data_IF_387772743857
#
_entry.id   IF_387772743857
#
_cell.length_a   1.000
_cell.length_b   1.000
_cell.length_c   1.000
_cell.angle_alpha   90.00
_cell.angle_beta   90.00
_cell.angle_gamma   90.00
#
_symmetry.space_group_name_H-M   'P 1'
#
loop_
_entity.id
_entity.type
_entity.pdbx_description
1 polymer ?
#
# COMPACT_ATOMS: atom_id res chain seq x y z
N UNK A 1 6.10 22.43 29.96
CA UNK A 1 6.93 21.85 29.29
C UNK A 1 6.02 21.18 28.09
N UNK A 2 4.89 19.96 28.06
CA UNK A 2 4.05 19.03 27.44
C UNK A 2 3.61 19.86 26.20
N UNK A 3 3.29 21.17 26.47
CA UNK A 3 2.39 21.92 25.64
C UNK A 3 2.79 22.69 24.75
N UNK A 4 3.93 23.00 24.77
CA UNK A 4 4.92 23.89 24.29
C UNK A 4 5.67 22.64 22.86
N UNK A 5 5.92 21.49 23.28
CA UNK A 5 6.53 20.57 22.48
C UNK A 5 5.39 19.65 21.16
N UNK A 6 4.10 20.28 22.22
CA UNK A 6 3.02 19.77 21.35
C UNK A 6 2.86 20.85 20.10
N UNK A 7 2.51 22.18 20.74
CA UNK A 7 2.35 23.28 19.95
C UNK A 7 3.92 23.26 18.62
N UNK A 8 4.95 23.20 18.76
CA UNK A 8 6.24 22.53 17.83
C UNK A 8 6.13 21.74 16.94
N UNK A 9 5.29 20.48 17.14
CA UNK A 9 5.19 18.98 16.60
C UNK A 9 3.81 19.51 15.98
N UNK A 10 2.72 21.06 15.82
CA UNK A 10 1.52 20.99 14.70
C UNK A 10 2.08 22.17 13.71
N UNK A 11 2.95 22.49 13.75
CA UNK A 11 3.64 23.31 12.40
C UNK A 11 3.65 22.90 11.32
N UNK A 12 4.36 22.07 10.93
CA UNK A 12 4.25 20.83 10.15
C UNK A 12 3.37 19.80 10.02
N UNK A 13 2.58 19.73 8.82
CA UNK A 13 1.62 18.14 8.52
C UNK A 13 1.75 17.24 7.57
N UNK A 14 2.50 16.53 6.98
CA UNK A 14 2.13 15.78 6.00
C UNK A 14 1.41 14.97 5.54
N UNK A 15 1.05 14.36 4.96
CA UNK A 15 0.08 13.32 4.30
C UNK A 15 0.24 12.67 3.12
N UNK A 16 0.31 11.37 2.75
CA UNK A 16 0.58 10.77 1.89
C UNK A 16 -0.63 9.88 1.05
N UNK A 17 -1.40 9.60 1.53
CA UNK A 17 -2.68 9.30 1.43
C UNK A 17 -3.81 8.96 1.66
N UNK A 18 -5.10 8.80 2.07
CA UNK A 18 -6.01 8.76 2.41
C UNK A 18 -6.71 7.08 1.99
N UNK A 19 -6.90 6.55 2.75
CA UNK A 19 -7.81 5.05 2.60
C UNK A 19 -8.41 4.56 3.40
N UNK A 20 -9.51 4.14 3.37
CA UNK A 20 -10.65 3.45 3.84
C UNK A 20 -9.89 1.76 4.94
N UNK A 21 -9.14 1.87 5.83
CA UNK A 21 -8.34 1.13 6.72
C UNK A 21 -9.32 0.96 7.73
N UNK A 22 -9.52 -0.78 8.07
CA UNK A 22 -9.75 -1.25 9.56
C UNK A 22 -10.89 -0.83 10.05
N UNK A 23 -12.36 -0.79 8.72
CA UNK A 23 -13.38 -0.38 8.94
C UNK A 23 -14.23 -1.08 10.27
N UNK A 24 -13.72 -2.03 10.97
CA UNK A 24 -14.23 -2.17 11.98
C UNK A 24 -13.93 -1.38 13.24
N UNK A 25 -12.60 -0.76 13.45
CA UNK A 25 -11.86 0.08 13.94
C UNK A 25 -12.25 1.47 13.91
N UNK A 26 -12.31 1.80 12.77
CA UNK A 26 -12.53 3.06 12.48
C UNK A 26 -13.71 4.02 12.10
N UNK A 27 -14.74 2.57 11.43
CA UNK A 27 -15.66 3.02 11.01
C UNK A 27 -15.51 3.40 9.66
N UNK A 28 -16.37 4.37 9.32
CA UNK A 28 -16.73 4.75 7.83
C UNK A 28 -15.45 5.95 7.72
N UNK A 29 -14.72 5.59 6.47
CA UNK A 29 -13.78 6.53 5.71
C UNK A 29 -14.16 7.94 5.90
N UNK A 30 -15.26 8.26 5.86
CA UNK A 30 -15.54 10.16 6.00
C UNK A 30 -15.30 9.98 7.10
N UNK A 31 -15.61 9.46 7.92
CA UNK A 31 -15.51 9.62 9.99
C UNK A 31 -13.90 10.17 10.08
N UNK A 32 -13.07 9.11 9.78
CA UNK A 32 -11.46 9.29 9.49
C UNK A 32 -11.02 10.85 9.03
N UNK A 33 -11.60 10.90 7.14
CA UNK A 33 -11.45 11.88 7.01
C UNK A 33 -11.63 13.46 7.91
N UNK A 34 -12.73 13.75 8.35
CA UNK A 34 -13.17 14.72 9.37
C UNK A 34 -12.24 14.93 10.13
N UNK A 35 -12.16 13.70 10.83
CA UNK A 35 -11.57 13.57 12.08
C UNK A 35 -10.26 14.23 12.10
N UNK A 36 -9.40 14.33 11.05
CA UNK A 36 -7.76 14.71 10.45
C UNK A 36 -8.14 15.96 9.83
N UNK A 37 -9.06 16.47 9.17
CA UNK A 37 -9.22 17.49 8.74
C UNK A 37 -9.70 18.86 10.13
N UNK A 38 -10.46 18.17 10.75
CA UNK A 38 -10.98 19.12 12.17
C UNK A 38 -9.78 19.08 13.27
N UNK A 39 -8.56 18.91 12.67
CA UNK A 39 -7.58 18.49 13.80
C UNK A 39 -6.66 19.46 13.22
N UNK A 40 -6.58 20.02 11.35
CA UNK A 40 -5.52 20.74 11.50
C UNK A 40 -6.05 22.12 11.63
N UNK A 41 -4.64 23.01 12.35
CA UNK A 41 -4.83 24.17 12.66
C UNK A 41 -4.93 25.28 11.07
N UNK A 42 -5.26 26.22 11.63
CA UNK A 42 -5.32 27.04 10.15
C UNK A 42 -3.73 27.10 9.91
N UNK A 43 -3.03 27.62 10.95
CA UNK A 43 -1.18 27.83 10.70
C UNK A 43 -0.52 26.88 10.58
N UNK A 44 -0.91 25.72 10.34
CA UNK A 44 -0.43 23.97 10.14
C UNK A 44 0.25 24.56 8.99
N UNK A 45 1.62 24.61 8.39
CA UNK A 45 2.32 24.24 6.77
C UNK A 45 1.79 22.53 6.62
N UNK A 46 0.92 22.78 5.66
CA UNK A 46 0.64 21.10 5.10
C UNK A 46 1.41 21.15 4.74
N UNK A 47 1.96 19.73 3.89
CA UNK A 47 2.43 18.89 2.91
C UNK A 47 2.01 17.98 2.42
N UNK A 48 1.71 17.49 1.30
CA UNK A 48 0.04 17.29 0.80
C UNK A 48 0.91 16.38 -0.36
N UNK A 49 -0.09 15.36 -0.70
CA UNK A 49 -0.08 14.17 -2.05
C UNK A 49 -1.41 15.01 -2.88
N UNK A 50 -0.61 16.09 -4.32
CA UNK A 50 -1.18 16.26 -4.82
C UNK A 50 -2.56 15.45 -5.60
N UNK A 51 -2.09 14.09 -5.92
CA UNK A 51 -2.28 12.90 -6.60
C UNK A 51 -3.71 12.35 -5.85
N UNK A 52 -3.72 12.80 -4.78
CA UNK A 52 -4.74 11.98 -4.00
C UNK A 52 -5.86 13.44 -3.59
N UNK A 53 -7.53 12.89 -4.22
CA UNK A 53 -8.04 14.09 -4.16
C UNK A 53 -8.54 14.08 -2.63
N UNK A 54 -8.89 13.36 -1.62
CA UNK A 54 -8.84 13.10 -0.28
C UNK A 54 -7.86 13.80 0.44
N UNK A 55 -6.60 13.54 0.49
CA UNK A 55 -5.53 15.22 1.21
C UNK A 55 -5.78 15.91 0.09
N UNK A 56 -5.71 16.39 -0.36
CA UNK A 56 -6.10 17.57 -1.47
C UNK A 56 -6.90 18.32 -0.95
N UNK A 57 -7.56 17.99 -0.48
CA UNK A 57 -8.97 18.81 -0.06
C UNK A 57 -8.78 19.19 1.68
N UNK A 58 -7.42 18.38 1.87
CA UNK A 58 -7.19 19.52 3.11
C UNK A 58 -6.53 20.27 2.49
N UNK A 59 -6.09 20.51 1.98
CA UNK A 59 -4.84 21.96 1.62
C UNK A 59 -5.90 22.94 1.04
N UNK A 60 -7.31 22.42 0.25
CA UNK A 60 -8.24 23.32 -0.77
C UNK A 60 -8.68 25.11 0.08
N UNK A 61 -8.31 25.99 -0.38
CA UNK A 61 -8.57 27.33 0.31
C UNK A 61 -7.65 27.91 0.58
N UNK A 62 -6.16 27.30 1.14
CA UNK A 62 -5.19 27.56 1.95
C UNK A 62 -4.09 27.62 1.12
N UNK A 63 -3.15 28.92 1.57
CA UNK A 63 -1.72 29.23 0.94
C UNK A 63 -0.58 28.70 1.75
N UNK A 64 -0.39 27.82 2.63
CA UNK A 64 0.24 27.58 3.46
C UNK A 64 0.70 25.87 3.34
N UNK A 65 0.30 25.26 2.17
CA UNK A 65 0.50 24.31 1.56
C UNK A 65 1.83 24.04 0.13
N UNK A 66 2.59 22.80 0.56
CA UNK A 66 3.55 22.59 -0.18
C UNK A 66 2.62 21.27 -0.82
N UNK A 67 2.92 21.01 -2.21
CA UNK A 67 2.60 19.90 -2.96
C UNK A 67 3.54 19.15 -3.64
N UNK A 68 3.00 17.40 -3.37
CA UNK A 68 4.17 16.67 -4.21
C UNK A 68 3.26 15.79 -4.77
N UNK A 69 3.54 15.14 -5.69
CA UNK A 69 3.02 14.24 -6.53
C UNK A 69 3.90 13.75 -7.67
N UNK A 70 2.85 12.76 -8.59
CA UNK A 70 3.79 12.14 -9.88
C UNK A 70 3.82 12.65 -10.98
N UNK A 71 4.31 12.99 -12.01
CA UNK A 71 4.51 13.58 -13.40
C UNK A 71 3.45 12.44 -13.78
N UNK A 72 3.75 12.02 -15.48
CA UNK A 72 2.96 10.73 -15.85
C UNK A 72 3.90 10.04 -16.12
N UNK A 73 3.59 8.60 -15.48
CA UNK A 73 4.15 7.34 -15.47
C UNK A 73 3.81 6.29 -16.28
N UNK A 74 4.82 5.58 -16.81
CA UNK A 74 4.51 4.54 -17.40
C UNK A 74 3.97 3.45 -17.41
N UNK A 75 3.21 3.68 -15.95
CA UNK A 75 2.50 2.58 -15.50
C UNK A 75 1.60 2.60 -15.54
N UNK A 76 0.97 4.27 -15.77
CA UNK A 76 -0.56 4.92 -15.46
C UNK A 76 -1.35 4.33 -16.40
N UNK A 77 -2.44 3.98 -15.47
CA UNK A 77 -4.00 3.45 -16.64
C UNK A 77 -4.75 4.61 -16.48
N UNK A 78 -5.71 4.45 -17.79
CA UNK A 78 -7.09 5.19 -18.02
C UNK A 78 -8.26 5.31 -17.03
N UNK A 79 -8.17 3.50 -17.02
CA UNK A 79 -9.08 3.10 -16.20
C UNK A 79 -8.71 2.92 -14.75
N UNK A 80 -9.38 2.91 -14.39
CA UNK A 80 -9.40 1.87 -12.81
C UNK A 80 -9.71 0.57 -12.11
N UNK A 81 -8.37 0.59 -11.64
CA UNK A 81 -8.21 -0.77 -11.71
C UNK A 81 -8.07 -1.08 -10.07
N UNK A 82 -9.29 -1.45 -9.01
CA UNK A 82 -9.47 -1.83 -8.35
C UNK A 82 -10.10 -2.41 -8.01
N UNK A 83 -10.81 -2.78 -6.60
CA UNK A 83 -12.03 -3.35 -5.97
C UNK A 83 -12.91 -1.78 -5.38
N UNK A 84 -12.40 -0.90 -4.60
CA UNK A 84 -13.14 0.38 -4.59
C UNK A 84 -11.94 1.51 -4.46
N UNK A 85 -13.29 2.32 -5.64
CA UNK A 85 -12.28 3.81 -5.58
C UNK A 85 -12.76 4.78 -4.52
N UNK A 86 -11.89 4.96 -3.78
CA UNK A 86 -12.65 6.13 -2.82
C UNK A 86 -12.45 7.56 -2.79
N UNK A 87 -11.50 7.55 -4.28
CA UNK A 87 -11.86 8.95 -4.78
C UNK A 87 -12.88 8.95 -5.67
N UNK A 88 -13.93 8.33 -5.87
CA UNK A 88 -15.08 7.99 -6.77
C UNK A 88 -15.83 9.76 -6.94
N UNK A 89 -15.56 10.23 -5.70
CA UNK A 89 -16.80 11.04 -5.54
C UNK A 89 -15.92 12.31 -4.51
N UNK A 90 -16.07 13.33 -5.16
CA UNK A 90 -15.45 14.53 -4.63
C UNK A 90 -15.69 15.19 -3.16
N UNK A 91 -14.42 15.25 -2.58
CA UNK A 91 -14.63 15.38 -1.01
C UNK A 91 -15.35 16.38 -0.68
N UNK A 92 -14.59 17.27 -1.47
CA UNK A 92 -15.93 18.81 -1.42
C UNK A 92 -17.46 18.92 -1.34
N UNK A 93 -17.97 18.04 -2.52
CA UNK A 93 -19.22 18.80 -2.78
C UNK A 93 -19.93 17.36 -3.26
N UNK A 94 -18.95 16.24 -3.18
CA UNK A 94 -19.44 14.85 -3.39
C UNK A 94 -20.55 14.46 -4.91
N UNK A 95 -20.04 15.27 -5.93
CA UNK A 95 -20.38 14.99 -7.11
C UNK A 95 -19.50 13.89 -7.73
N UNK A 96 -19.70 13.07 -8.83
CA UNK A 96 -18.79 12.08 -9.00
C UNK A 96 -17.51 12.87 -9.49
N UNK A 97 -16.22 12.71 -9.39
CA UNK A 97 -15.02 13.09 -10.09
C UNK A 97 -14.34 12.29 -11.52
N UNK A 98 -14.01 12.95 -12.38
CA UNK A 98 -13.33 12.34 -13.65
C UNK A 98 -11.79 12.56 -13.16
N UNK A 99 -10.98 11.22 -14.06
CA UNK A 99 -9.97 11.18 -13.83
C UNK A 99 -9.23 11.31 -15.38
N UNK A 100 -8.15 11.61 -15.69
CA UNK A 100 -7.50 11.97 -17.06
C UNK A 100 -6.63 10.71 -16.66
N UNK A 101 -5.73 10.02 -15.95
CA UNK A 101 -5.03 8.98 -15.47
C UNK A 101 -5.16 8.60 -14.26
N UNK A 102 -4.77 7.25 -13.95
CA UNK A 102 -4.47 6.82 -12.35
C UNK A 102 -2.91 6.18 -12.43
N UNK A 103 -2.49 6.61 -11.28
CA UNK A 103 -1.52 5.90 -10.91
C UNK A 103 -1.16 4.89 -10.09
N UNK A 104 -1.94 4.61 -9.40
CA UNK A 104 -2.55 3.19 -8.74
C UNK A 104 -4.08 3.83 -7.71
N UNK A 105 -4.89 3.04 -7.77
CA UNK A 105 -5.86 2.63 -7.25
C UNK A 105 -6.71 4.38 -7.28
N UNK A 106 -6.93 5.20 -6.86
CA UNK A 106 -7.67 6.31 -6.37
C UNK A 106 -6.46 7.70 -6.82
N UNK A 107 -5.28 7.07 -6.54
CA UNK A 107 -4.20 8.24 -7.02
C UNK A 107 -3.92 8.58 -8.70
N UNK A 108 -4.16 9.99 -8.89
CA UNK A 108 -3.48 10.08 -10.45
C UNK A 108 -4.40 11.61 -10.56
N UNK A 109 -4.60 11.84 -12.02
CA UNK A 109 -4.38 13.19 -11.97
C UNK A 109 -6.15 13.38 -12.09
N UNK A 110 -7.01 14.08 -11.28
CA UNK A 110 -8.46 14.12 -10.76
C UNK A 110 -8.94 15.84 -11.57
N UNK A 111 -10.12 15.58 -11.85
CA UNK A 111 -11.31 17.14 -11.47
C UNK A 111 -12.00 16.96 -11.16
N UNK A 112 -12.80 17.69 -10.08
CA UNK A 112 -14.40 17.64 -9.90
C UNK A 112 -14.79 18.61 -10.70
N UNK A 113 -15.85 17.84 -11.65
CA UNK A 113 -16.47 19.03 -12.81
C UNK A 113 -17.50 20.15 -12.21
N UNK A 114 -18.02 19.46 -11.24
CA UNK A 114 -18.59 20.62 -10.02
C UNK A 114 -18.48 21.77 -9.35
N UNK A 115 -17.56 21.13 -8.60
CA UNK A 115 -16.70 22.29 -7.91
C UNK A 115 -15.34 23.31 -8.05
N UNK A 116 -14.77 22.23 -9.57
CA UNK A 116 -13.26 22.94 -10.18
C UNK A 116 -12.43 22.12 -8.88
N UNK A 117 -12.49 21.03 -7.40
CA UNK A 117 -11.39 20.99 -7.13
C UNK A 117 -10.69 20.09 -8.50
N UNK A 118 -9.41 20.23 -8.71
CA UNK A 118 -8.37 19.46 -8.93
C UNK A 118 -7.35 19.07 -8.12
N UNK A 119 -6.36 18.36 -9.24
CA UNK A 119 -4.96 18.24 -8.62
C UNK A 119 -4.31 19.37 -9.16
N UNK A 120 -3.38 19.93 -8.15
CA UNK A 120 -2.70 20.96 -7.97
C UNK A 120 -1.52 20.69 -8.34
N UNK A 121 -0.74 21.64 -8.80
CA UNK A 121 0.68 21.79 -9.32
C UNK A 121 1.62 21.42 -8.36
N UNK A 122 2.74 20.70 -8.42
CA UNK A 122 3.73 20.14 -7.69
C UNK A 122 5.09 20.87 -7.50
N UNK A 123 5.68 21.16 -6.01
CA UNK A 123 6.69 21.91 -6.33
C UNK A 123 7.49 20.29 -5.90
N UNK A 124 7.12 19.69 -5.46
CA UNK A 124 8.26 18.47 -5.50
C UNK A 124 7.78 17.48 -6.63
N UNK A 125 8.10 16.87 -7.76
CA UNK A 125 7.77 15.42 -8.51
C UNK A 125 8.41 14.68 -9.05
N UNK A 126 7.93 13.46 -8.54
CA UNK A 126 8.55 11.92 -9.49
C UNK A 126 8.67 12.41 -11.41
N UNK A 127 9.46 12.75 -11.53
CA UNK A 127 9.48 12.86 -13.33
C UNK A 127 9.99 11.71 -14.09
N UNK A 128 10.41 10.67 -13.30
CA UNK A 128 10.55 9.25 -13.71
C UNK A 128 10.64 8.66 -12.90
N UNK A 129 10.45 7.23 -13.15
CA UNK A 129 9.99 6.22 -12.16
C UNK A 129 10.41 4.54 -13.30
N UNK A 130 11.31 4.05 -13.05
CA UNK A 130 11.61 2.92 -13.55
C UNK A 130 11.37 1.89 -12.38
N UNK A 131 10.54 0.85 -12.15
CA UNK A 131 9.98 0.00 -11.01
C UNK A 131 11.26 -1.08 -11.77
N UNK A 132 11.49 -1.32 -12.85
CA UNK A 132 12.11 -2.64 -13.16
C UNK A 132 13.19 -2.29 -12.53
N UNK A 133 14.32 -1.60 -12.45
CA UNK A 133 15.40 -1.12 -12.53
C UNK A 133 15.86 -0.62 -11.15
N UNK A 134 14.52 -0.07 -10.36
CA UNK A 134 14.06 0.54 -9.19
C UNK A 134 14.33 1.79 -8.86
N UNK A 135 14.61 2.70 -9.93
CA UNK A 135 14.88 4.06 -10.06
C UNK A 135 14.23 4.71 -10.08
N UNK A 136 13.80 5.96 -9.07
CA UNK A 136 13.35 7.17 -9.69
C UNK A 136 14.19 8.72 -9.77
N UNK A 137 13.54 9.58 -10.39
CA UNK A 137 13.80 10.71 -10.39
C UNK A 137 13.14 12.35 -10.09
N UNK A 138 13.26 12.81 -9.29
CA UNK A 138 12.66 14.03 -8.53
C UNK A 138 13.06 15.27 -9.50
N UNK A 139 12.24 16.20 -10.06
CA UNK A 139 12.58 17.46 -10.32
C UNK A 139 13.39 17.33 -11.74
N UNK A 140 13.28 16.07 -12.30
CA UNK A 140 14.88 16.02 -13.47
C UNK A 140 15.95 15.94 -12.76
N UNK A 141 15.92 15.76 -11.68
CA UNK A 141 17.49 16.11 -11.17
C UNK A 141 17.92 15.43 -9.95
N UNK A 142 17.02 15.00 -8.90
CA UNK A 142 17.54 14.02 -7.72
C UNK A 142 17.21 13.08 -8.09
N UNK A 143 18.31 11.62 -8.40
CA UNK A 143 18.03 10.53 -8.83
C UNK A 143 17.95 9.44 -7.47
N UNK A 144 17.15 9.09 -7.05
CA UNK A 144 17.13 7.86 -5.97
C UNK A 144 16.89 6.53 -6.29
N UNK A 145 17.76 5.28 -5.38
CA UNK A 145 17.26 4.21 -5.82
C UNK A 145 16.69 3.44 -5.24
N UNK A 146 15.60 2.52 -5.61
CA UNK A 146 13.88 2.17 -4.22
C UNK A 146 14.62 1.03 -4.10
N UNK A 147 14.67 0.81 -2.59
CA UNK A 147 15.01 0.09 -1.85
C UNK A 147 13.78 -1.50 -2.09
N UNK A 148 12.54 -0.59 -2.55
CA UNK A 148 11.28 -1.63 -2.30
C UNK A 148 10.93 -1.10 -3.97
N UNK A 149 10.69 -1.78 -5.09
CA UNK A 149 10.17 -1.57 -6.12
C UNK A 149 8.44 -1.22 -6.45
N UNK A 150 7.94 -0.12 -5.34
CA UNK A 150 6.62 -0.18 -5.60
C UNK A 150 6.23 1.62 -5.75
N UNK A 151 5.14 1.95 -6.48
CA UNK A 151 4.42 2.63 -6.56
C UNK A 151 4.33 3.56 -5.06
N UNK A 152 3.89 2.91 -4.37
CA UNK A 152 3.52 2.93 -3.21
C UNK A 152 4.68 3.50 -2.23
N UNK A 153 5.77 3.15 -2.25
CA UNK A 153 7.37 3.42 -1.90
C UNK A 153 8.07 3.95 -2.30
N UNK A 154 7.28 4.82 -3.66
CA UNK A 154 8.05 6.51 -4.45
C UNK A 154 7.54 7.00 -4.11
N UNK A 155 5.68 6.97 -3.30
CA UNK A 155 5.26 8.31 -2.55
C UNK A 155 6.07 8.54 -1.21
N UNK A 156 6.09 7.72 -0.68
CA UNK A 156 6.75 7.87 0.86
C UNK A 156 8.02 8.19 0.52
N UNK A 157 8.66 7.90 -0.51
CA UNK A 157 10.28 8.67 -0.67
C UNK A 157 10.06 9.90 -1.10
N UNK A 158 9.04 10.59 -2.13
CA UNK A 158 8.84 11.80 -2.33
C UNK A 158 8.35 12.33 -1.12
N UNK A 159 7.66 11.86 -0.30
CA UNK A 159 6.92 12.60 0.68
C UNK A 159 8.16 12.84 1.95
N UNK A 160 9.21 11.88 2.32
CA UNK A 160 10.25 12.19 3.36
C UNK A 160 11.14 13.17 2.39
N UNK A 161 11.47 13.39 0.87
CA UNK A 161 12.13 14.15 0.49
C UNK A 161 11.58 15.35 0.14
N UNK A 162 10.18 15.70 0.13
CA UNK A 162 9.94 17.04 0.44
C UNK A 162 10.21 17.72 1.31
N UNK A 163 9.47 16.64 2.81
CA UNK A 163 9.58 17.29 4.20
C UNK A 163 10.84 17.44 4.68
N UNK A 164 12.05 17.23 4.05
CA UNK A 164 13.48 17.47 4.61
C UNK A 164 14.15 18.62 3.60
N UNK A 165 13.66 18.59 2.46
CA UNK A 165 14.13 20.04 1.10
C UNK A 165 13.39 21.16 2.16
N UNK A 166 12.26 20.82 2.60
CA UNK A 166 11.85 22.54 2.96
C UNK A 166 11.91 22.39 4.44
N UNK A 167 12.78 21.72 5.39
CA UNK A 167 13.14 21.93 6.60
C UNK A 167 14.77 22.49 6.41
N UNK A 168 15.05 22.58 4.81
CA UNK A 168 16.34 23.19 4.48
C UNK A 168 17.91 22.44 4.32
N UNK A 169 17.36 20.60 4.37
CA UNK A 169 18.02 20.09 3.48
C UNK A 169 18.61 20.08 2.32
N UNK A 170 19.89 19.68 1.69
CA UNK A 170 20.16 19.62 0.34
C UNK A 170 19.65 18.47 -0.22
N UNK A 171 19.07 18.96 -1.76
CA UNK A 171 18.72 17.93 -2.10
C UNK A 171 19.27 16.26 -2.68
N UNK A 172 20.58 16.67 -3.01
CA UNK A 172 21.54 15.70 -3.10
C UNK A 172 21.99 14.88 -2.30
N UNK A 173 22.07 15.34 -0.73
CA UNK A 173 22.10 14.81 0.86
C UNK A 173 21.14 14.05 0.78
N UNK A 174 19.84 14.33 0.56
CA UNK A 174 18.62 14.16 0.78
C UNK A 174 18.33 12.55 -0.02
N UNK A 175 18.38 12.88 -1.24
CA UNK A 175 18.56 11.75 -2.45
C UNK A 175 19.78 10.45 -1.94
N UNK A 176 20.61 10.61 -1.65
CA UNK A 176 21.70 9.54 -1.25
C UNK A 176 21.76 8.89 -0.30
N UNK A 177 20.93 9.73 0.73
CA UNK A 177 20.30 8.80 2.02
C UNK A 177 19.05 8.02 1.94
N UNK A 178 18.33 8.51 1.07
CA UNK A 178 16.90 7.97 0.92
C UNK A 178 17.58 6.59 -0.39
N UNK A 179 18.00 6.79 -1.17
CA UNK A 179 19.39 5.61 -2.02
C UNK A 179 20.16 4.53 -0.88
N UNK A 180 20.23 5.00 -0.13
CA UNK A 180 20.82 4.01 0.92
C UNK A 180 20.10 3.88 2.22
N UNK A 181 18.88 4.07 2.09
CA UNK A 181 18.12 3.44 3.21
C UNK A 181 17.93 1.89 2.86
N UNK A 182 18.27 1.56 3.84
CA UNK A 182 17.45 -0.14 4.33
C UNK A 182 16.82 -0.34 5.29
N UNK A 183 15.39 -0.95 4.39
CA UNK A 183 14.37 -1.37 5.33
C UNK A 183 15.10 -2.06 6.46
N UNK A 184 15.39 -1.73 7.49
CA UNK A 184 14.83 -2.82 8.70
C UNK A 184 13.94 -2.88 9.22
N UNK A 185 13.62 -3.85 9.08
CA UNK A 185 12.11 -4.99 9.17
C UNK A 185 11.27 -5.20 8.55
N UNK A 186 10.74 -6.47 8.10
CA UNK A 186 9.61 -6.72 8.94
C UNK A 186 8.17 -6.84 7.89
N UNK A 187 8.58 -6.17 7.23
CA UNK A 187 7.34 -6.37 5.92
C UNK A 187 7.59 -7.61 5.11
N UNK A 188 8.84 -7.61 4.85
CA UNK A 188 9.04 -8.57 3.52
C UNK A 188 10.40 -9.46 4.33
N UNK A 189 10.16 -10.58 4.64
CA UNK A 189 11.22 -11.46 4.97
C UNK A 189 11.43 -12.73 4.12
N UNK A 190 12.60 -13.08 3.61
CA UNK A 190 12.88 -13.88 2.79
C UNK A 190 13.36 -15.30 3.98
N UNK A 191 13.19 -16.13 3.30
CA UNK A 191 12.88 -17.65 4.15
C UNK A 191 13.47 -19.03 3.00
N UNK A 192 14.28 -19.78 3.70
CA UNK A 192 14.26 -21.16 2.77
C UNK A 192 13.38 -22.20 3.44
N UNK A 193 12.35 -23.07 2.51
CA UNK A 193 11.46 -24.09 3.04
C UNK A 193 12.17 -25.42 2.27
N UNK A 194 12.96 -26.19 2.82
CA UNK A 194 13.68 -27.33 2.27
C UNK A 194 14.89 -26.48 0.92
N UNK A 195 14.46 -26.78 -0.35
CA UNK A 195 15.31 -26.60 -1.67
C UNK A 195 14.52 -25.27 -2.17
N UNK A 196 13.51 -24.75 -1.77
CA UNK A 196 12.67 -23.64 -2.51
C UNK A 196 13.01 -22.05 -1.58
N UNK A 197 13.21 -21.39 -2.05
CA UNK A 197 13.25 -19.79 -1.96
C UNK A 197 12.28 -19.12 -1.65
N UNK A 198 11.53 -18.78 -0.64
CA UNK A 198 10.26 -17.86 -0.35
C UNK A 198 10.63 -16.70 0.03
N UNK A 199 9.58 -15.59 0.16
CA UNK A 199 9.24 -14.64 0.14
C UNK A 199 8.05 -13.91 1.26
N UNK A 200 8.56 -13.90 2.44
CA UNK A 200 6.69 -13.63 3.30
C UNK A 200 6.81 -12.06 3.68
N UNK A 201 5.35 -11.70 3.40
CA UNK A 201 4.82 -10.63 3.08
C UNK A 201 4.01 -10.03 4.11
N UNK A 202 4.44 -9.26 4.91
CA UNK A 202 3.61 -8.71 5.88
C UNK A 202 2.40 -7.84 5.62
N UNK A 203 1.35 -7.72 6.03
CA UNK A 203 -0.01 -6.96 6.04
C UNK A 203 -0.31 -6.38 7.53
N UNK A 204 -1.11 -5.20 7.51
CA UNK A 204 -1.45 -4.89 8.73
C UNK A 204 -2.98 -5.36 8.39
N UNK A 205 -3.87 -6.16 9.81
CA UNK A 205 -5.30 -6.37 9.34
C UNK A 205 -5.83 -5.50 9.13
N UNK A 206 -6.61 -5.64 8.49
CA UNK A 206 -7.84 -5.09 7.48
C UNK A 206 -6.81 -4.22 6.89
N UNK A 207 -6.36 -3.72 6.32
CA UNK A 207 -5.52 -3.08 5.53
C UNK A 207 -5.35 -3.62 4.14
N UNK A 208 -6.83 -3.62 3.17
CA UNK A 208 -6.86 -4.05 1.80
C UNK A 208 -5.68 -3.94 0.98
N UNK A 209 -5.11 -2.37 1.01
CA UNK A 209 -4.10 -1.79 0.01
C UNK A 209 -2.72 -2.20 0.24
N UNK A 210 -2.37 -2.97 1.60
CA UNK A 210 -1.23 -3.34 1.74
C UNK A 210 -1.41 -4.94 1.43
N UNK A 211 -2.64 -5.22 1.44
CA UNK A 211 -2.51 -7.02 0.95
C UNK A 211 -2.47 -6.80 -0.54
N UNK A 212 -3.33 -5.75 -1.23
CA UNK A 212 -2.97 -5.85 -2.87
C UNK A 212 -1.60 -5.73 -3.05
N UNK A 213 -0.74 -4.85 -2.64
CA UNK A 213 0.09 -4.77 -2.95
C UNK A 213 1.58 -5.82 -2.65
N UNK A 214 0.89 -6.26 -1.92
CA UNK A 214 1.22 -8.24 -1.77
C UNK A 214 1.44 -9.35 -2.73
N UNK A 215 -0.24 -9.04 -3.13
CA UNK A 215 -0.23 -10.19 -4.04
C UNK A 215 -0.16 -9.67 -5.13
N UNK A 216 0.16 -8.02 -5.80
CA UNK A 216 0.83 -7.53 -6.51
C UNK A 216 2.61 -8.12 -6.89
N UNK A 217 3.02 -8.01 -5.70
CA UNK A 217 3.88 -8.58 -5.86
C UNK A 217 4.40 -9.77 -6.44
N UNK A 218 3.71 -10.79 -5.82
CA UNK A 218 3.71 -11.95 -6.03
C UNK A 218 3.03 -12.40 -7.58
N UNK A 219 1.95 -11.42 -7.58
CA UNK A 219 1.62 -11.60 -9.35
C UNK A 219 2.59 -11.26 -10.60
N UNK A 220 3.81 -10.13 -10.10
CA UNK A 220 4.28 -9.77 -11.32
C UNK A 220 5.64 -10.41 -10.97
N UNK A 221 5.66 -11.43 -10.12
CA UNK A 221 7.53 -11.79 -10.43
C UNK A 221 7.42 -12.98 -11.92
N UNK A 222 8.88 -12.47 -12.43
CA UNK A 222 9.07 -13.51 -13.47
C UNK A 222 9.09 -14.69 -13.67
N UNK A 223 9.15 -15.36 -12.20
CA UNK A 223 9.53 -16.66 -12.27
C UNK A 223 7.72 -17.64 -11.83
N UNK A 224 7.82 -18.31 -12.10
CA UNK A 224 6.70 -19.44 -11.27
C UNK A 224 6.42 -19.10 -9.63
N UNK A 225 5.76 -19.08 -8.98
CA UNK A 225 5.54 -19.04 -8.08
C UNK A 225 4.33 -19.63 -7.70
N UNK A 226 4.22 -20.14 -5.91
CA UNK A 226 3.23 -20.97 -5.28
C UNK A 226 3.12 -19.62 -4.35
N UNK A 227 1.37 -19.26 -3.70
CA UNK A 227 1.12 -18.39 -2.74
C UNK A 227 0.46 -19.13 -1.70
N UNK A 228 0.92 -19.13 -0.49
CA UNK A 228 0.50 -18.86 1.03
C UNK A 228 -0.66 -17.99 1.01
N UNK A 229 -1.60 -18.13 1.32
CA UNK A 229 -2.15 -17.16 2.32
C UNK A 229 -3.03 -17.44 3.68
N UNK A 230 -1.89 -16.50 5.09
CA UNK A 230 -2.53 -17.55 6.22
C UNK A 230 -3.82 -16.02 6.72
N UNK A 231 -4.89 -16.32 7.26
CA UNK A 231 -5.97 -15.55 8.20
C UNK A 231 -6.09 -16.15 9.09
N UNK A 232 -5.67 -16.22 10.35
CA UNK A 232 -5.81 -16.79 11.53
C UNK A 232 -6.04 -16.15 12.86
N UNK A 233 -5.75 -14.62 12.40
CA UNK A 233 -6.23 -13.78 13.88
C UNK A 233 -6.50 -12.65 13.23
N UNK A 234 -7.82 -12.39 13.12
CA UNK A 234 -8.38 -10.69 12.33
C UNK A 234 -7.75 -10.05 13.42
N UNK A 235 -8.55 -9.68 14.51
CA UNK A 235 -7.47 -8.42 15.94
C UNK A 235 -7.58 -8.50 16.69
N UNK A 236 -6.43 -8.60 17.38
CA UNK A 236 -6.00 -9.25 18.88
C UNK A 236 -6.66 -8.01 19.78
N UNK A 237 -6.36 -7.05 19.42
CA UNK A 237 -6.89 -5.62 20.50
C UNK A 237 -8.41 -5.34 20.61
N UNK A 238 -9.69 -6.11 19.31
CA UNK A 238 -10.68 -5.65 20.02
C UNK A 238 -11.37 -7.37 19.59
N UNK A 239 -10.95 -8.37 19.79
CA UNK A 239 -11.44 -9.55 20.02
C UNK A 239 -12.79 -10.06 18.75
N UNK A 240 -12.62 -9.64 17.53
CA UNK A 240 -13.28 -9.59 16.63
C UNK A 240 -12.90 -10.89 15.62
N UNK A 241 -14.23 -11.07 15.31
CA UNK A 241 -14.20 -12.13 14.35
C UNK A 241 -14.57 -11.86 12.80
N UNK A 242 -14.98 -10.56 12.81
CA UNK A 242 -15.35 -9.87 11.17
C UNK A 242 -13.92 -9.93 10.37
N UNK A 243 -14.41 -10.68 9.53
CA UNK A 243 -13.57 -10.82 8.09
C UNK A 243 -14.12 -10.05 7.05
N UNK A 244 -14.99 -9.75 6.91
CA UNK A 244 -15.41 -8.51 5.87
C UNK A 244 -14.47 -8.00 5.02
N UNK A 245 -13.79 -7.36 5.77
CA UNK A 245 -12.20 -6.37 4.82
C UNK A 245 -11.51 -7.72 3.80
N UNK A 246 -11.79 -8.84 3.81
CA UNK A 246 -11.37 -9.78 2.65
C UNK A 246 -11.86 -9.45 1.68
N UNK A 247 -13.01 -9.01 1.92
CA UNK A 247 -13.96 -8.66 0.48
C UNK A 247 -13.49 -7.23 -0.30
N UNK A 248 -12.92 -6.34 0.56
CA UNK A 248 -12.36 -5.39 -0.07
C UNK A 248 -10.79 -5.67 -0.91
N UNK A 249 -10.25 -6.47 -1.22
CA UNK A 249 -9.10 -7.17 -1.18
C UNK A 249 -9.16 -7.61 -2.95
N UNK A 250 -8.43 -7.14 -3.81
CA UNK A 250 -8.46 -7.86 -5.27
C UNK A 250 -7.95 -9.21 -5.33
N UNK A 251 -8.32 -10.18 -5.05
CA UNK A 251 -7.72 -11.71 -5.30
C UNK A 251 -7.89 -12.03 -6.90
N UNK A 252 -8.12 -10.85 -8.09
CA UNK A 252 -7.80 -11.14 -9.38
C UNK A 252 -6.84 -11.00 -9.49
N UNK A 253 -5.92 -10.97 -8.93
CA UNK A 253 -4.56 -10.33 -9.44
C UNK A 253 -3.64 -11.65 -9.07
N UNK A 254 -4.48 -12.78 -8.48
CA UNK A 254 -3.66 -13.98 -8.37
C UNK A 254 -3.97 -14.95 -9.63
N UNK A 255 -4.73 -14.22 -10.81
CA UNK A 255 -5.21 -14.86 -11.94
C UNK A 255 -3.93 -15.22 -12.52
N UNK A 256 -3.06 -14.14 -12.05
CA UNK A 256 -1.61 -14.47 -13.12
C UNK A 256 -1.39 -15.63 -13.43
N UNK A 257 -0.63 -16.02 -15.07
CA UNK A 257 -0.06 -17.03 -15.09
C UNK A 257 1.12 -17.77 -14.35
N UNK A 258 1.86 -17.24 -14.01
CA UNK A 258 2.95 -17.46 -13.12
C UNK A 258 2.88 -17.87 -11.66
N UNK A 259 1.40 -17.46 -11.03
CA UNK A 259 1.24 -18.28 -9.84
C UNK A 259 0.51 -19.42 -9.97
N UNK A 260 0.90 -20.73 -9.67
CA UNK A 260 0.39 -22.27 -10.09
C UNK A 260 0.14 -22.43 -8.98
N UNK A 261 0.20 -22.67 -7.57
CA UNK A 261 -0.99 -23.12 -6.76
C UNK A 261 -1.32 -22.00 -5.76
N UNK A 262 -2.15 -21.93 -5.15
CA UNK A 262 -2.67 -20.88 -3.73
C UNK A 262 -3.34 -22.33 -2.85
N UNK A 263 -2.55 -21.93 -1.55
CA UNK A 263 -2.82 -22.37 -0.17
C UNK A 263 -3.26 -21.29 0.42
N UNK A 264 -4.59 -21.78 1.45
CA UNK A 264 -5.43 -21.26 1.63
C UNK A 264 -5.32 -21.74 3.71
N UNK A 265 -4.77 -20.89 4.17
CA UNK A 265 -4.50 -21.10 5.73
C UNK A 265 -4.96 -20.41 7.20
N UNK A 266 -5.24 -20.89 8.14
CA UNK A 266 -5.77 -20.09 9.35
C UNK A 266 -6.97 -20.44 9.80
N UNK A 267 -7.28 -20.14 10.93
CA UNK A 267 -8.55 -20.63 11.30
C UNK A 267 -9.69 -19.61 10.17
N UNK A 268 -9.54 -18.67 9.29
CA UNK A 268 -10.05 -18.33 8.56
C UNK A 268 -10.04 -17.95 7.02
N UNK A 269 -9.60 -19.74 7.08
CA UNK A 269 -9.27 -20.62 5.46
C UNK A 269 -10.71 -20.73 4.67
N UNK A 270 -11.65 -20.87 5.50
CA UNK A 270 -13.28 -21.27 4.43
C UNK A 270 -13.58 -20.04 4.22
N UNK A 271 -13.43 -18.41 4.96
CA UNK A 271 -14.01 -17.70 4.50
C UNK A 271 -13.47 -16.83 3.33
N UNK A 272 -11.59 -16.95 2.91
CA UNK A 272 -10.65 -17.07 2.40
C UNK A 272 -11.36 -17.63 1.33
N UNK A 273 -11.65 -18.93 1.45
CA UNK A 273 -12.29 -19.90 0.19
C UNK A 273 -13.41 -19.77 -0.29
N UNK A 274 -14.37 -18.84 0.52
CA UNK A 274 -15.93 -18.48 -0.05
C UNK A 274 -15.31 -17.23 -0.95
N UNK A 275 -14.56 -16.14 0.01
CA UNK A 275 -14.12 -15.03 -1.15
C UNK A 275 -13.35 -15.06 -2.32
N UNK A 276 -12.76 -16.64 -2.64
CA UNK A 276 -12.28 -16.76 -3.83
C UNK A 276 -12.98 -17.25 -4.53
N UNK A 277 -14.24 -17.90 -4.26
CA UNK A 277 -15.32 -18.61 -5.01
C UNK A 277 -15.79 -17.31 -5.78
N UNK A 278 -15.74 -16.13 -6.03
CA UNK A 278 -15.93 -15.07 -6.33
C UNK A 278 -15.53 -14.53 -7.32
N UNK A 279 -13.97 -14.80 -7.35
CA UNK A 279 -12.59 -13.92 -7.84
C UNK A 279 -12.34 -14.98 -9.20
N UNK A 280 -11.53 -13.97 -9.77
CA UNK A 280 -11.31 -15.13 -11.24
C UNK A 280 -10.18 -15.62 -11.40
N UNK A 281 -9.73 -16.15 -10.13
CA UNK A 281 -8.46 -17.56 -9.98
C UNK A 281 -9.20 -18.52 -10.57
N UNK A 282 -8.39 -19.50 -11.13
CA UNK A 282 -8.62 -20.66 -11.50
C UNK A 282 -9.03 -21.58 -10.12
N UNK A 283 -10.25 -22.39 -10.05
CA UNK A 283 -10.27 -23.27 -8.86
C UNK A 283 -9.54 -23.96 -8.60
N UNK A 284 -9.29 -24.82 -9.58
CA UNK A 284 -7.67 -26.08 -9.54
C UNK A 284 -6.57 -25.60 -9.03
N UNK A 285 -6.24 -24.27 -9.28
CA UNK A 285 -5.29 -23.71 -8.14
C UNK A 285 -5.19 -23.59 -6.52
N UNK A 286 -6.23 -23.66 -6.27
CA UNK A 286 -6.53 -23.37 -4.68
C UNK A 286 -6.66 -24.59 -3.66
N UNK A 287 -5.97 -24.53 -3.13
CA UNK A 287 -5.59 -25.73 -2.06
C UNK A 287 -6.19 -25.10 -0.51
N UNK A 288 -7.08 -25.61 0.15
CA UNK A 288 -7.02 -25.49 1.23
C UNK A 288 -6.92 -26.14 2.68
N UNK A 289 -6.30 -25.58 3.28
CA UNK A 289 -5.61 -26.16 4.48
C UNK A 289 -5.62 -25.63 5.62
N UNK A 290 -6.56 -26.13 6.54
CA UNK A 290 -6.66 -24.78 7.67
C UNK A 290 -5.23 -24.65 8.92
N UNK A 291 -4.86 -25.99 8.74
CA UNK A 291 -3.46 -25.78 9.40
C UNK A 291 -2.29 -25.27 9.30
N UNK A 292 -1.64 -24.38 9.79
CA UNK A 292 -0.45 -23.59 9.18
C UNK A 292 1.01 -24.41 9.14
N UNK A 293 1.02 -26.01 10.15
CA UNK A 293 1.76 -26.30 9.88
C UNK A 293 1.94 -27.63 8.86
N UNK A 294 0.79 -27.94 8.64
CA UNK A 294 0.13 -28.76 7.44
C UNK A 294 0.54 -27.87 6.06
N UNK A 295 -0.06 -26.92 6.15
CA UNK A 295 0.26 -26.09 5.15
C UNK A 295 1.25 -25.76 4.35
N UNK A 296 2.45 -25.85 4.92
CA UNK A 296 3.59 -25.56 5.05
C UNK A 296 4.35 -26.70 5.05
N UNK A 297 3.80 -27.72 5.33
CA UNK A 297 4.79 -29.37 4.94
C UNK A 297 4.30 -29.32 3.79
N UNK A 298 2.60 -28.78 3.20
CA UNK A 298 2.31 -29.46 1.75
C UNK A 298 3.02 -28.36 0.84
N UNK A 299 3.95 -27.55 1.46
CA UNK A 299 4.52 -26.54 -0.01
C UNK A 299 6.11 -27.03 0.59
N UNK A 300 6.63 -27.50 1.49
CA UNK A 300 8.22 -28.48 1.43
C UNK A 300 7.95 -30.00 0.51
N UNK A 301 8.26 -29.42 -0.57
CA UNK A 301 8.35 -30.76 -1.84
C UNK A 301 9.03 -29.97 -2.67
N UNK A 302 8.68 -31.20 -3.46
CA UNK A 302 10.34 -31.15 -4.69
C UNK A 302 9.91 -30.51 -5.84
N UNK A 303 9.38 -29.14 -5.93
CA UNK A 303 9.43 -28.30 -6.69
C UNK A 303 9.61 -27.00 -6.28
N UNK A 304 10.23 -26.33 -7.52
CA UNK A 304 11.68 -25.58 -7.97
C UNK A 304 10.52 -24.14 -7.89
N UNK A 305 9.81 -23.84 -8.01
CA UNK A 305 8.81 -22.52 -7.82
C UNK A 305 9.12 -21.60 -6.37
N UNK A 306 9.09 -20.61 -6.71
CA UNK A 306 9.30 -19.85 -5.26
C UNK A 306 8.02 -19.62 -4.45
N UNK A 307 8.37 -19.33 -3.36
CA UNK A 307 7.00 -19.25 -2.10
C UNK A 307 6.56 -17.75 -1.70
N UNK A 308 5.84 -17.43 -2.21
CA UNK A 308 4.80 -16.11 -1.57
C UNK A 308 4.45 -17.03 -0.47
N UNK A 309 4.52 -15.61 1.27
CA UNK A 309 3.21 -16.25 2.26
C UNK A 309 2.92 -14.60 2.50
N UNK A 310 1.73 -14.48 2.15
CA UNK A 310 1.18 -13.28 2.62
C UNK A 310 0.25 -13.65 3.72
N UNK A 311 0.49 -12.59 4.85
CA UNK A 311 -0.13 -13.15 6.33
C UNK A 311 -0.33 -11.62 6.93
N UNK A 312 -1.11 -11.38 8.37
CA UNK A 312 -0.64 -10.46 8.57
C UNK A 312 0.28 -10.36 9.66
N UNK A 313 0.64 -9.46 10.49
CA UNK A 313 1.79 -9.30 11.36
C UNK A 313 1.83 -9.99 12.90
N UNK A 314 0.19 -10.57 13.08
CA UNK A 314 0.01 -11.08 14.21
C UNK A 314 0.06 -12.90 14.24
N UNK A 315 0.18 -13.25 12.82
CA UNK A 315 0.27 -14.76 12.07
C UNK A 315 1.53 -14.96 11.92
N UNK A 316 2.25 -14.08 11.75
CA UNK A 316 3.71 -13.84 10.87
C UNK A 316 4.94 -15.11 11.83
N UNK A 317 4.15 -15.15 12.72
CA UNK A 317 5.05 -15.93 14.17
C UNK A 317 5.30 -17.40 13.70
N UNK A 318 3.80 -17.70 13.73
CA UNK A 318 3.49 -19.07 13.37
C UNK A 318 3.84 -19.90 12.42
N UNK A 319 4.13 -18.96 11.07
CA UNK A 319 5.19 -19.56 10.23
C UNK A 319 6.67 -19.49 10.11
N UNK A 320 6.78 -18.48 11.02
CA UNK A 320 8.67 -18.22 10.96
C UNK A 320 9.76 -18.88 11.58
N UNK A 321 8.54 -20.00 12.46
CA UNK A 321 8.82 -20.97 13.75
C UNK A 321 9.40 -22.18 12.79
N UNK A 322 8.67 -22.52 11.26
CA UNK A 322 8.45 -23.68 10.75
C UNK A 322 9.58 -23.54 9.76
N UNK A 323 10.00 -22.54 9.36
CA UNK A 323 10.99 -22.37 8.09
C UNK A 323 12.64 -21.32 8.15
N UNK A 324 13.46 -21.71 7.84
CA UNK A 324 14.42 -21.05 7.82
C UNK A 324 14.58 -19.88 7.15
N UNK A 325 15.27 -18.67 7.76
CA UNK A 325 15.28 -17.35 8.19
C UNK A 325 16.45 -17.01 7.45
N UNK A 326 16.58 -16.25 6.08
CA UNK A 326 17.79 -15.93 5.64
C UNK A 326 18.61 -14.70 6.25
#
# INVERSE_FOLDING_TARGET
HKAIRRQRQMCIRDSTNLYRDQLTRNGHPEWVYNAVKDSIHPETQLILNADDPLVSCFGYGRDNVVWFGAGNLPTDTKEFVGVYNDGAYCPHCKSPMTYSSYHYDHIGNYECPNCGLKRQDTSYTVTSADLEKGEITINNKYKIELTLKSLYNVYNLLAAFTVASITGVDGNTIAKSLSNYVLKNFRVVTFTLGNRKGTLVTSKHENSISYNQSLKLAASDKDKCDVLIIVDAVSRKYFTSDVSWLWDINFDLLKSDNVKNIVLAGTYCNDLATRFSFSKVDRNKIKVIKDIEEAVDYLDNDRKEKIYVITCFSDKGKFLEKVKVD
#
